data_IF_657800309900
#
_entry.id   IF_657800309900
#
_cell.length_a   1.000
_cell.length_b   1.000
_cell.length_c   1.000
_cell.angle_alpha   90.00
_cell.angle_beta   90.00
_cell.angle_gamma   90.00
#
_symmetry.space_group_name_H-M   'P 1'
#
loop_
_entity.id
_entity.type
_entity.pdbx_description
1 polymer ?
#
# COMPACT_ATOMS: atom_id res chain seq x y z
N UNK A 1 0.91 -22.84 -29.94
CA UNK A 1 2.09 -22.84 -29.42
C UNK A 1 2.27 -21.56 -29.15
N UNK A 2 2.67 -21.48 -28.10
CA UNK A 2 2.74 -19.68 -27.56
C UNK A 2 4.29 -18.98 -27.73
N UNK A 3 4.05 -18.13 -28.30
CA UNK A 3 5.47 -17.26 -29.01
C UNK A 3 6.02 -16.85 -27.20
N UNK A 4 6.60 -17.03 -26.44
CA UNK A 4 7.19 -16.06 -25.39
C UNK A 4 8.37 -15.65 -25.79
N UNK A 5 8.62 -14.65 -25.47
CA UNK A 5 10.42 -14.49 -25.60
C UNK A 5 11.03 -15.31 -24.76
N UNK A 6 12.63 -15.32 -25.34
CA UNK A 6 13.26 -16.22 -24.64
C UNK A 6 13.73 -15.79 -22.88
N UNK A 7 12.96 -14.84 -22.56
CA UNK A 7 13.53 -14.06 -21.66
C UNK A 7 12.23 -13.68 -20.54
N UNK A 8 11.30 -14.43 -21.17
CA UNK A 8 9.73 -14.21 -20.10
C UNK A 8 9.70 -14.85 -18.86
N UNK A 9 9.89 -14.26 -17.92
CA UNK A 9 9.50 -14.64 -16.59
C UNK A 9 8.34 -14.58 -16.06
N UNK A 10 7.74 -16.08 -15.79
CA UNK A 10 6.29 -15.96 -15.32
C UNK A 10 6.16 -15.47 -13.81
N UNK A 11 5.80 -14.02 -13.71
CA UNK A 11 5.50 -14.38 -12.01
C UNK A 11 4.42 -14.14 -11.62
N UNK A 12 4.13 -15.49 -10.37
CA UNK A 12 2.87 -15.38 -9.32
C UNK A 12 1.89 -14.40 -9.27
N UNK A 13 0.95 -14.74 -9.70
CA UNK A 13 -0.08 -13.73 -8.51
C UNK A 13 0.05 -13.91 -7.35
N UNK A 14 -0.13 -12.76 -6.17
CA UNK A 14 -0.24 -13.07 -4.70
C UNK A 14 -1.15 -11.96 -5.04
N UNK A 15 -1.78 -12.48 -3.53
CA UNK A 15 -3.10 -11.70 -2.73
C UNK A 15 -2.58 -10.95 -1.72
N UNK A 16 -2.07 -9.67 -1.58
CA UNK A 16 -1.83 -9.00 -0.74
C UNK A 16 -2.72 -8.60 0.42
N UNK A 17 -2.95 -8.79 1.79
CA UNK A 17 -2.97 -8.24 2.54
C UNK A 17 -2.80 -7.22 3.58
N UNK A 18 -3.47 -6.30 4.37
CA UNK A 18 -3.19 -5.22 5.22
C UNK A 18 -3.25 -6.21 6.82
N UNK A 19 -2.02 -6.15 7.48
CA UNK A 19 -2.09 -6.47 8.48
C UNK A 19 -1.92 -5.60 9.76
N UNK A 20 -3.10 -4.88 10.50
CA UNK A 20 -3.11 -3.73 11.18
C UNK A 20 -2.40 -3.89 12.52
N UNK A 21 -1.10 -2.51 12.74
CA UNK A 21 -0.88 -3.05 14.43
C UNK A 21 0.33 -4.03 14.94
N UNK A 22 0.59 -4.01 13.57
CA UNK A 22 2.07 -5.51 13.93
C UNK A 22 2.88 -4.94 14.94
N UNK A 23 3.21 -5.61 15.80
CA UNK A 23 4.36 -5.21 16.43
C UNK A 23 5.75 -5.25 15.43
N UNK A 24 6.23 -3.89 16.31
CA UNK A 24 7.54 -3.64 15.36
C UNK A 24 8.71 -4.94 15.81
N UNK A 25 8.34 -5.56 16.65
CA UNK A 25 9.77 -6.70 16.83
C UNK A 25 9.58 -7.83 15.81
N UNK A 26 8.70 -7.81 15.13
CA UNK A 26 8.11 -8.81 13.82
C UNK A 26 9.65 -8.53 12.70
N UNK A 27 10.17 -9.30 12.80
CA UNK A 27 10.77 -9.16 11.12
C UNK A 27 10.66 -9.75 10.27
N UNK A 28 10.07 -8.83 9.00
CA UNK A 28 8.85 -9.24 7.60
C UNK A 28 10.20 -9.80 6.73
N UNK A 29 11.06 -9.61 7.10
CA UNK A 29 12.08 -10.19 5.82
C UNK A 29 12.97 -11.69 6.17
N UNK A 30 12.66 -12.32 7.30
CA UNK A 30 13.26 -13.51 8.11
C UNK A 30 12.19 -14.14 7.65
N UNK A 31 12.89 -15.40 6.93
CA UNK A 31 12.11 -16.37 6.60
C UNK A 31 11.66 -17.29 7.54
N UNK A 32 12.61 -17.15 8.82
CA UNK A 32 12.05 -17.85 9.72
C UNK A 32 10.62 -17.44 10.49
N UNK A 33 10.89 -16.14 10.58
CA UNK A 33 9.68 -15.38 11.21
C UNK A 33 8.34 -15.42 10.50
N UNK A 34 8.34 -15.55 8.98
CA UNK A 34 6.86 -16.12 8.36
C UNK A 34 6.79 -17.51 8.25
N UNK A 35 7.87 -18.19 8.28
CA UNK A 35 7.18 -20.14 8.92
C UNK A 35 6.36 -20.04 10.42
N UNK A 36 7.14 -19.12 11.58
CA UNK A 36 6.69 -19.04 12.15
C UNK A 36 4.94 -18.43 12.50
N UNK A 37 5.00 -17.50 11.56
CA UNK A 37 3.63 -17.19 11.22
C UNK A 37 2.43 -17.86 10.25
N UNK A 38 3.30 -18.72 9.54
CA UNK A 38 1.82 -19.33 8.94
C UNK A 38 1.54 -21.16 9.86
N UNK A 39 2.72 -21.79 10.65
CA UNK A 39 2.42 -22.11 11.70
C UNK A 39 1.21 -21.76 12.30
N UNK A 40 1.19 -20.92 13.18
CA UNK A 40 0.46 -20.03 14.23
C UNK A 40 -1.29 -19.59 13.73
N UNK A 41 -0.85 -19.76 12.07
CA UNK A 41 -1.84 -19.54 11.52
C UNK A 41 -2.80 -20.37 11.12
N UNK A 42 -2.09 -21.54 10.93
CA UNK A 42 -2.69 -22.99 10.36
C UNK A 42 -2.44 -23.26 9.05
N UNK A 43 -1.52 -22.70 8.24
CA UNK A 43 -1.00 -22.27 7.14
C UNK A 43 0.10 -23.32 6.70
N UNK A 44 0.25 -23.53 5.63
CA UNK A 44 1.10 -24.41 5.23
C UNK A 44 2.61 -23.63 4.60
N UNK A 45 3.21 -23.97 4.60
CA UNK A 45 4.77 -23.27 4.59
C UNK A 45 5.13 -23.09 2.97
N UNK A 46 5.49 -21.89 3.10
CA UNK A 46 5.35 -20.76 1.90
C UNK A 46 4.16 -20.10 0.90
N UNK A 47 2.56 -20.69 1.68
CA UNK A 47 1.48 -19.59 1.64
C UNK A 47 2.11 -18.53 1.91
N UNK A 48 2.57 -17.62 2.95
CA UNK A 48 3.30 -16.50 3.03
C UNK A 48 4.54 -16.31 2.00
N UNK A 49 4.19 -15.89 1.00
CA UNK A 49 5.69 -15.67 -0.24
C UNK A 49 6.49 -14.49 0.64
N UNK A 50 5.90 -13.42 0.97
CA UNK A 50 6.73 -12.48 1.47
C UNK A 50 6.05 -11.36 2.46
N UNK A 51 6.96 -10.68 3.17
CA UNK A 51 5.80 -9.17 4.34
C UNK A 51 6.65 -7.97 3.51
N UNK A 52 6.26 -7.12 3.91
CA UNK A 52 6.96 -5.78 3.97
C UNK A 52 6.20 -4.59 5.23
N UNK A 53 6.86 -3.69 5.46
CA UNK A 53 6.45 -2.51 6.24
C UNK A 53 5.77 -1.90 4.89
N UNK A 54 4.61 -1.07 5.57
CA UNK A 54 3.82 -0.15 5.07
C UNK A 54 5.16 1.16 5.11
N UNK A 55 5.20 1.28 6.18
CA UNK A 55 5.91 2.25 7.01
C UNK A 55 7.23 2.31 6.86
N UNK A 56 8.27 2.59 6.33
CA UNK A 56 9.84 2.25 6.20
C UNK A 56 10.15 2.51 7.53
N UNK A 57 10.70 1.31 8.25
CA UNK A 57 11.58 1.27 9.57
C UNK A 57 12.00 3.08 10.04
N UNK A 58 13.03 2.99 9.04
CA UNK A 58 13.64 4.65 9.43
C UNK A 58 13.22 5.80 8.87
N UNK A 59 11.47 5.89 9.11
CA UNK A 59 10.61 7.27 9.06
C UNK A 59 9.37 6.48 10.26
N UNK A 60 9.99 6.11 11.12
CA UNK A 60 8.91 5.50 12.61
C UNK A 60 9.33 6.44 13.12
N UNK A 61 8.13 6.93 13.97
CA UNK A 61 8.40 7.88 15.24
C UNK A 61 9.51 6.97 16.31
N UNK A 62 10.24 7.86 16.83
CA UNK A 62 11.14 6.40 17.86
C UNK A 62 10.55 5.69 18.91
N UNK A 63 8.85 6.77 19.73
CA UNK A 63 8.29 5.51 20.14
C UNK A 63 7.11 4.61 19.67
N UNK A 64 7.06 4.73 18.50
CA UNK A 64 6.24 3.58 18.50
C UNK A 64 6.26 1.86 18.04
N UNK A 65 5.60 1.98 18.70
CA UNK A 65 5.42 -0.08 19.13
C UNK A 65 4.59 -1.00 17.98
N UNK A 66 3.54 -0.34 16.95
CA UNK A 66 3.49 -1.06 16.10
C UNK A 66 3.14 -0.51 15.19
N UNK A 67 3.34 -1.17 13.71
CA UNK A 67 3.06 -0.47 12.61
C UNK A 67 2.24 -1.45 10.92
N UNK A 68 1.52 -0.97 10.29
CA UNK A 68 1.08 -1.57 9.06
C UNK A 68 1.70 -2.39 8.29
N UNK A 69 1.64 -3.36 8.50
CA UNK A 69 2.06 -4.79 7.34
C UNK A 69 1.73 -5.42 6.01
N UNK A 70 2.22 -5.00 5.04
CA UNK A 70 1.31 -6.28 3.93
C UNK A 70 1.99 -7.44 4.08
N UNK A 71 1.38 -8.45 3.59
CA UNK A 71 1.59 -9.82 3.55
C UNK A 71 1.13 -10.03 2.05
N UNK A 72 1.93 -10.69 1.42
CA UNK A 72 1.58 -11.58 -0.12
C UNK A 72 1.66 -13.33 0.17
N UNK A 73 0.11 -13.50 0.50
CA UNK A 73 0.01 -14.63 -0.25
C UNK A 73 -0.07 -15.39 -1.26
N UNK A 74 -0.12 -16.58 -1.41
CA UNK A 74 0.29 -17.40 -2.90
C UNK A 74 -1.02 -17.68 -3.47
N UNK A 75 -2.08 -17.60 -2.54
CA UNK A 75 -3.64 -18.01 -2.86
C UNK A 75 -4.79 -17.23 -2.47
N UNK A 76 -5.41 -16.86 -3.00
CA UNK A 76 -7.21 -16.29 -2.45
C UNK A 76 -7.44 -17.20 -1.47
N UNK A 77 -7.42 -18.37 -1.40
CA UNK A 77 -7.97 -19.24 -0.02
C UNK A 77 -7.14 -18.96 0.98
N UNK A 78 -6.30 -19.02 1.51
CA UNK A 78 -4.92 -18.29 1.97
C UNK A 78 -5.30 -16.91 2.79
N UNK A 79 -5.24 -16.13 1.84
CA UNK A 79 -5.81 -14.74 2.06
C UNK A 79 -7.21 -14.30 2.84
N UNK A 80 -8.46 -15.32 2.07
CA UNK A 80 -9.38 -15.22 2.45
C UNK A 80 -9.99 -16.09 4.12
N UNK A 81 -8.51 -16.92 4.36
CA UNK A 81 -8.63 -17.54 5.54
C UNK A 81 -8.43 -16.34 6.24
N UNK A 82 -7.14 -16.03 6.37
CA UNK A 82 -6.42 -14.89 7.07
C UNK A 82 -7.29 -13.47 7.22
N UNK A 83 -7.93 -13.25 6.44
CA UNK A 83 -9.15 -11.94 6.26
C UNK A 83 -10.43 -12.36 7.25
N UNK A 84 -10.70 -13.98 7.28
CA UNK A 84 -11.61 -14.15 8.21
C UNK A 84 -11.74 -14.29 9.53
N UNK A 85 -10.30 -14.97 9.87
CA UNK A 85 -10.00 -15.05 11.21
C UNK A 85 -9.52 -14.86 11.84
N UNK A 86 -8.46 -13.50 11.42
CA UNK A 86 -7.57 -12.79 11.68
C UNK A 86 -6.07 -13.18 12.03
N UNK A 87 -5.49 -12.37 11.76
CA UNK A 87 -3.87 -13.41 11.69
C UNK A 87 -2.80 -13.07 12.89
N UNK A 88 -2.76 -13.57 13.39
CA UNK A 88 -1.58 -14.23 14.37
C UNK A 88 -0.42 -13.96 14.50
N UNK A 89 0.74 -12.82 14.14
CA UNK A 89 1.65 -12.57 14.57
C UNK A 89 2.39 -12.38 15.57
N UNK A 90 3.63 -12.96 16.31
CA UNK A 90 4.18 -12.37 17.83
C UNK A 90 3.20 -13.20 18.48
N UNK A 91 2.46 -14.44 18.79
CA UNK A 91 1.51 -14.64 19.84
C UNK A 91 0.01 -13.63 19.89
N UNK A 92 0.18 -12.31 19.01
CA UNK A 92 -1.00 -11.35 19.24
C UNK A 92 -2.02 -11.89 17.71
N UNK A 93 -3.25 -12.14 18.15
CA UNK A 93 -4.16 -12.16 17.11
C UNK A 93 -4.78 -10.28 16.71
N UNK A 94 -4.33 -10.38 15.16
CA UNK A 94 -4.42 -8.94 14.85
C UNK A 94 -5.77 -8.91 13.75
N UNK A 95 -6.50 -7.72 13.16
CA UNK A 95 -7.33 -7.60 12.51
C UNK A 95 -6.51 -7.38 11.05
N UNK A 96 -7.11 -7.57 9.78
CA UNK A 96 -6.24 -7.44 8.47
C UNK A 96 -7.72 -7.11 7.69
N UNK A 97 -6.90 -6.76 6.30
CA UNK A 97 -8.23 -6.53 5.25
C UNK A 97 -7.03 -6.50 3.73
N UNK A 98 -8.02 -6.76 2.80
CA UNK A 98 -7.52 -6.77 1.74
C UNK A 98 -6.76 -5.45 1.18
N UNK A 99 -6.03 -5.81 0.85
CA UNK A 99 -5.22 -4.24 -0.47
C UNK A 99 -5.43 -4.39 -1.57
N UNK A 100 -6.91 -3.39 -1.43
CA UNK A 100 -7.25 -2.20 -2.33
C UNK A 100 -6.46 -1.62 -3.46
N UNK A 101 -6.59 -1.86 -5.03
CA UNK A 101 -5.77 -0.69 -5.49
C UNK A 101 -6.17 0.52 -5.51
N UNK A 102 -5.61 1.58 -5.46
CA UNK A 102 -6.13 2.84 -5.41
C UNK A 102 -5.27 3.31 -6.16
N UNK A 103 -5.88 4.80 -6.33
CA UNK A 103 -5.37 5.37 -7.43
C UNK A 103 -3.98 6.24 -7.13
N UNK A 104 -2.90 5.86 -7.98
CA UNK A 104 -1.72 6.14 -8.20
C UNK A 104 -1.43 7.83 -8.39
N UNK A 105 -0.37 8.62 -7.42
CA UNK A 105 0.11 9.85 -7.97
C UNK A 105 1.58 9.93 -8.41
N UNK A 106 1.45 10.32 -9.42
CA UNK A 106 2.86 10.85 -9.57
C UNK A 106 3.80 11.84 -8.19
N UNK A 107 4.45 11.36 -7.35
CA UNK A 107 5.55 11.93 -6.54
C UNK A 107 6.26 13.53 -6.68
N UNK A 108 6.23 13.61 -8.55
CA UNK A 108 6.51 14.81 -8.73
C UNK A 108 5.72 15.71 -8.80
N UNK A 109 4.56 15.75 -9.68
CA UNK A 109 3.64 16.60 -10.22
C UNK A 109 2.78 16.28 -9.33
N UNK A 110 2.50 15.81 -8.67
CA UNK A 110 1.07 15.14 -8.11
C UNK A 110 -0.06 14.72 -8.57
N UNK A 111 -0.54 15.09 -10.22
CA UNK A 111 -1.10 14.55 -10.89
C UNK A 111 -1.68 12.99 -10.44
N UNK A 112 -3.00 12.49 -10.40
CA UNK A 112 -3.54 10.91 -10.60
C UNK A 112 -4.02 10.84 -11.65
N UNK A 113 -3.71 11.59 -12.77
CA UNK A 113 -3.98 11.09 -14.17
C UNK A 113 -3.38 10.14 -14.80
N UNK A 114 -3.45 9.10 -15.27
CA UNK A 114 -2.88 7.65 -15.68
C UNK A 114 -1.53 8.07 -16.67
N UNK A 115 -0.36 8.21 -16.40
CA UNK A 115 0.61 7.74 -17.24
C UNK A 115 2.19 7.65 -17.01
N UNK A 116 2.48 8.28 -15.69
CA UNK A 116 4.07 8.14 -15.38
C UNK A 116 4.21 7.84 -13.81
N UNK A 117 5.26 7.45 -13.64
CA UNK A 117 6.10 7.56 -12.27
C UNK A 117 6.89 8.65 -12.21
N UNK A 118 6.98 9.72 -11.17
CA UNK A 118 8.37 10.27 -10.41
C UNK A 118 9.14 9.98 -11.46
N UNK A 119 9.60 8.94 -11.71
CA UNK A 119 11.08 8.95 -12.75
C UNK A 119 10.96 9.34 -14.06
N UNK A 120 9.83 9.06 -14.92
CA UNK A 120 9.42 9.25 -16.12
C UNK A 120 8.62 10.72 -16.21
N UNK A 121 8.79 11.00 -14.85
CA UNK A 121 7.69 12.80 -15.21
C UNK A 121 7.84 13.74 -16.20
N UNK A 122 7.39 14.44 -16.81
CA UNK A 122 7.59 15.49 -17.96
C UNK A 122 7.94 16.53 -17.40
N UNK A 123 7.20 16.78 -16.32
CA UNK A 123 7.16 17.81 -15.37
C UNK A 123 8.79 18.52 -14.95
N UNK A 124 9.23 20.01 -15.02
CA UNK A 124 10.83 20.34 -14.90
C UNK A 124 10.60 20.67 -13.16
N UNK A 125 9.67 21.26 -12.83
CA UNK A 125 9.47 21.16 -11.29
C UNK A 125 8.94 20.19 -10.67
N UNK A 126 8.97 20.58 -9.68
CA UNK A 126 8.20 19.16 -8.41
C UNK A 126 7.33 20.09 -7.46
N UNK A 127 5.86 19.34 -7.34
CA UNK A 127 5.54 20.00 -6.53
C UNK A 127 4.88 19.59 -5.48
N UNK A 128 4.64 20.06 -4.41
CA UNK A 128 4.72 19.56 -2.74
C UNK A 128 3.37 18.89 -3.00
N UNK A 129 3.14 17.49 -2.34
CA UNK A 129 2.00 16.76 -2.30
C UNK A 129 1.54 17.49 -0.89
N UNK A 130 2.05 18.48 0.05
CA UNK A 130 0.96 19.08 1.42
C UNK A 130 0.42 20.56 0.90
N UNK A 131 1.15 21.22 0.61
CA UNK A 131 1.00 22.68 0.54
C UNK A 131 0.65 23.10 -1.81
N UNK A 132 1.27 22.32 -2.34
CA UNK A 132 1.38 22.19 -3.90
C UNK A 132 2.16 23.36 -4.48
N UNK A 133 3.06 23.79 -3.61
CA UNK A 133 4.10 24.99 -3.93
C UNK A 133 5.04 24.28 -4.40
N UNK A 134 6.10 25.09 -5.41
CA UNK A 134 7.33 24.15 -6.28
C UNK A 134 8.28 24.30 -5.24
N UNK A 135 7.85 22.93 -4.43
CA UNK A 135 9.65 22.19 -4.02
C UNK A 135 8.91 20.74 -3.18
N UNK A 136 10.22 19.53 -2.61
CA UNK A 136 10.11 18.79 -2.78
C UNK A 136 8.86 18.42 -1.53
N UNK A 137 7.93 17.85 -1.05
CA UNK A 137 7.23 17.50 -0.03
C UNK A 137 7.92 16.74 1.46
N UNK A 138 9.03 16.71 1.44
CA UNK A 138 9.90 16.12 2.68
C UNK A 138 10.54 17.21 3.31
N UNK A 139 10.69 18.58 2.49
CA UNK A 139 11.21 20.06 2.80
C UNK A 139 10.37 20.89 3.19
N UNK A 140 8.44 20.58 2.76
CA UNK A 140 7.70 21.02 3.40
C UNK A 140 7.63 21.78 4.62
N UNK A 141 7.62 23.03 4.73
CA UNK A 141 7.13 23.77 6.65
C UNK A 141 6.10 23.56 7.09
N UNK A 142 5.07 23.22 5.71
CA UNK A 142 3.22 23.17 6.49
C UNK A 142 3.09 22.17 6.62
N UNK A 143 2.79 22.40 8.32
CA UNK A 143 2.42 20.95 9.27
C UNK A 143 1.14 20.80 9.44
N UNK A 144 0.22 22.10 9.46
CA UNK A 144 -0.78 22.16 10.04
C UNK A 144 -1.69 22.09 8.98
N UNK A 145 -3.14 21.84 9.54
CA UNK A 145 -4.28 21.48 8.07
C UNK A 145 -4.69 22.68 6.91
N UNK A 146 -4.87 23.84 8.07
CA UNK A 146 -4.81 25.37 7.21
C UNK A 146 -4.42 25.77 6.12
N UNK A 147 -3.19 25.43 6.41
CA UNK A 147 -2.18 25.57 5.14
C UNK A 147 -1.88 24.79 4.33
N UNK A 148 -2.60 23.20 4.47
CA UNK A 148 -2.55 22.23 3.10
C UNK A 148 -3.15 22.84 1.99
N UNK A 149 -3.43 22.09 0.81
CA UNK A 149 -3.14 22.45 -0.53
C UNK A 149 -3.03 21.30 -1.08
N UNK A 150 -4.59 20.67 -1.77
CA UNK A 150 -4.45 19.56 -3.00
C UNK A 150 -4.47 20.35 -4.31
N UNK A 151 -3.07 20.11 -5.25
CA UNK A 151 -2.83 20.16 -6.54
C UNK A 151 -3.83 19.66 -7.28
N UNK A 152 -4.92 18.58 -6.69
CA UNK A 152 -5.76 17.51 -7.70
C UNK A 152 -7.31 18.95 -8.23
N UNK A 153 -7.52 18.77 -6.55
CA UNK A 153 -9.22 19.41 -6.62
C UNK A 153 -8.92 21.28 -6.45
N UNK A 154 -8.15 21.68 -6.36
CA UNK A 154 -7.86 22.96 -6.04
C UNK A 154 -8.37 23.41 -4.48
N UNK A 155 -8.37 23.04 -3.69
CA UNK A 155 -8.81 23.04 -2.51
C UNK A 155 -7.26 22.66 -1.13
N UNK A 156 -7.86 23.72 -0.37
CA UNK A 156 -7.12 24.08 0.84
C UNK A 156 -7.50 23.10 1.89
N UNK A 157 -7.44 23.26 3.17
CA UNK A 157 -7.58 22.36 3.93
C UNK A 157 -7.32 20.81 4.43
N UNK A 158 -6.78 20.33 2.98
CA UNK A 158 -5.98 18.63 3.14
C UNK A 158 -4.99 18.70 2.15
N UNK A 159 -3.83 17.99 2.22
CA UNK A 159 -3.10 17.61 1.27
C UNK A 159 -3.76 16.61 0.20
N UNK A 160 -2.73 16.32 -1.06
CA UNK A 160 -2.86 15.78 -2.01
C UNK A 160 -2.95 14.42 -1.70
N UNK A 161 -2.27 13.89 -0.75
CA UNK A 161 -2.14 12.70 -0.48
C UNK A 161 -2.99 12.34 0.50
N UNK A 162 -3.84 12.50 1.00
CA UNK A 162 -5.20 12.36 2.32
C UNK A 162 -6.39 12.03 1.60
N UNK A 163 -6.94 10.66 1.73
CA UNK A 163 -8.17 9.96 1.15
C UNK A 163 -9.27 10.38 1.11
N UNK A 164 -9.30 11.57 1.77
CA UNK A 164 -10.45 12.65 1.42
C UNK A 164 -10.75 13.59 0.47
N UNK A 165 -9.86 13.67 -0.32
CA UNK A 165 -9.76 14.54 -1.26
C UNK A 165 -10.97 14.23 -2.14
N UNK A 166 -11.73 14.92 -2.22
CA UNK A 166 -12.42 14.92 -3.65
C UNK A 166 -12.45 14.38 -4.81
N UNK A 167 -10.89 14.87 -5.38
CA UNK A 167 -10.46 14.42 -6.71
C UNK A 167 -10.10 13.04 -6.47
N UNK A 168 -9.54 12.37 -5.10
CA UNK A 168 -8.86 10.95 -4.67
C UNK A 168 -10.59 9.92 -5.20
N UNK A 169 -10.93 10.53 -3.99
CA UNK A 169 -12.46 9.69 -4.37
C UNK A 169 -13.35 9.27 -5.67
N UNK A 170 -13.60 10.64 -6.46
CA UNK A 170 -13.84 10.13 -7.57
C UNK A 170 -12.93 9.18 -8.47
N UNK A 171 -11.71 9.16 -8.61
CA UNK A 171 -10.47 8.71 -9.71
C UNK A 171 -10.61 7.11 -8.55
N UNK A 172 -11.06 7.27 -7.37
CA UNK A 172 -10.84 5.53 -6.80
C UNK A 172 -12.66 5.04 -6.98
N UNK A 173 -13.30 6.01 -7.35
CA UNK A 173 -14.76 5.22 -7.60
C UNK A 173 -14.27 4.76 -9.55
N UNK A 174 -13.83 5.55 -10.35
CA UNK A 174 -13.29 5.32 -11.31
C UNK A 174 -12.94 4.03 -11.72
N UNK A 175 -11.88 3.60 -10.69
CA UNK A 175 -10.60 2.74 -10.77
C UNK A 175 -11.51 1.35 -9.95
N UNK A 176 -12.53 1.47 -9.18
CA UNK A 176 -12.80 0.16 -8.81
C UNK A 176 -14.09 -0.21 -9.05
N UNK A 177 -14.85 0.84 -10.26
CA UNK A 177 -15.61 0.57 -11.74
C UNK A 177 -15.11 -0.26 -12.44
N UNK A 178 -13.72 -0.44 -12.63
CA UNK A 178 -12.93 -0.95 -13.66
C UNK A 178 -12.18 -2.54 -13.46
N UNK A 179 -12.24 -2.35 -12.07
CA UNK A 179 -11.17 -3.68 -11.07
C UNK A 179 -12.39 -4.55 -10.48
N UNK A 180 -12.70 -5.76 -10.81
CA UNK A 180 -13.58 -6.63 -10.01
C UNK A 180 -13.10 -6.80 -8.86
N UNK A 181 -11.57 -6.93 -8.80
CA UNK A 181 -10.91 -7.36 -7.69
C UNK A 181 -11.38 -6.17 -6.40
N UNK A 182 -11.50 -5.08 -7.04
CA UNK A 182 -11.89 -4.04 -5.81
C UNK A 182 -13.33 -3.79 -5.08
N UNK A 183 -14.30 -4.46 -5.79
CA UNK A 183 -15.65 -4.69 -5.33
C UNK A 183 -15.94 -5.61 -4.16
N UNK A 184 -15.17 -6.42 -4.10
CA UNK A 184 -14.86 -7.81 -3.13
C UNK A 184 -14.29 -7.18 -1.86
N UNK A 185 -14.75 -7.60 -0.59
CA UNK A 185 -14.08 -7.49 0.84
C UNK A 185 -12.87 -9.00 0.43
N UNK A 186 -13.14 -9.90 0.04
CA UNK A 186 -12.30 -11.41 -0.15
C UNK A 186 -11.96 -11.37 -1.45
N UNK A 187 -11.13 -11.97 -1.57
CA UNK A 187 -10.36 -12.23 -2.82
C UNK A 187 -11.35 -13.46 -3.86
N UNK A 188 -11.93 -13.13 -4.94
CA UNK A 188 -12.52 -14.61 -6.40
C UNK A 188 -11.98 -15.70 -5.90
#
# INVERSE_FOLDING_TARGET
>A
MDNFSANATVKPRLYPIIVERVPISFDPTSEGALRKLEDANGLHNYEVARARWIKPPGRRDPNQRAAHLILFTTSPGTANQLMRDGVRIVQTLLWDRKLFKEPLRCLKCQRMETGHFASSCPEKEECCGTCGVAHRTKDCPVTHKKGRYCANCKLTGHAAWERSCPAFTSSLEKLTAKIPDNQFKYYP
#
